data_IF_411865868514
#
_entry.id   IF_411865868514
#
_cell.length_a   1.000
_cell.length_b   1.000
_cell.length_c   1.000
_cell.angle_alpha   90.00
_cell.angle_beta   90.00
_cell.angle_gamma   90.00
#
_symmetry.space_group_name_H-M   'P 1'
#
loop_
_entity.id
_entity.type
_entity.pdbx_description
1 polymer ?
#
# COMPACT_ATOMS: atom_id res chain seq x y z
N UNK A 1 16.29 8.29 -11.70
CA UNK A 1 16.98 8.30 -10.39
C UNK A 1 18.70 7.34 -10.10
N UNK A 2 19.42 7.81 -9.14
CA UNK A 2 20.96 7.16 -9.73
C UNK A 2 20.20 5.49 -8.92
N UNK A 3 20.77 4.80 -9.72
CA UNK A 3 20.66 3.11 -9.40
C UNK A 3 21.85 2.74 -8.61
N UNK A 4 22.91 3.69 -8.75
CA UNK A 4 24.20 2.78 -8.60
C UNK A 4 24.45 2.58 -6.54
N UNK A 5 24.50 1.83 -6.25
CA UNK A 5 24.50 1.28 -5.03
C UNK A 5 26.53 1.09 -4.42
N UNK A 6 27.35 2.35 -4.48
CA UNK A 6 28.49 2.45 -4.26
C UNK A 6 29.10 2.35 -5.85
N UNK A 7 30.16 1.59 -6.18
CA UNK A 7 30.98 2.30 -7.35
C UNK A 7 30.43 0.76 -8.80
N UNK A 8 30.28 0.00 -8.11
CA UNK A 8 30.21 -1.22 -9.22
C UNK A 8 28.34 -1.94 -9.15
N UNK A 9 27.63 -1.27 -8.64
CA UNK A 9 26.40 -1.88 -8.18
C UNK A 9 25.30 -1.23 -8.81
N UNK A 10 24.35 -1.67 -10.03
CA UNK A 10 23.63 -1.35 -10.47
C UNK A 10 22.12 -2.03 -10.02
N UNK A 11 21.03 -1.53 -9.40
CA UNK A 11 19.96 -1.52 -8.51
C UNK A 11 19.12 -1.87 -9.33
N UNK A 12 18.45 -2.76 -9.98
CA UNK A 12 17.41 -3.47 -10.80
C UNK A 12 16.02 -2.54 -9.87
N UNK A 13 14.99 -1.89 -11.07
CA UNK A 13 14.01 -1.42 -10.56
C UNK A 13 13.13 -2.18 -10.07
N UNK A 14 12.59 -3.40 -10.36
CA UNK A 14 11.87 -4.48 -10.19
C UNK A 14 12.66 -4.90 -8.84
N UNK A 15 13.81 -4.59 -8.59
CA UNK A 15 14.17 -5.49 -7.27
C UNK A 15 13.72 -4.59 -5.56
N UNK A 16 13.25 -3.32 -6.29
CA UNK A 16 12.99 -2.70 -4.92
C UNK A 16 11.28 -3.45 -4.37
N UNK A 17 10.63 -4.10 -5.32
CA UNK A 17 9.62 -4.98 -4.94
C UNK A 17 10.45 -5.87 -3.65
N UNK A 18 11.33 -6.42 -3.81
CA UNK A 18 12.01 -7.18 -2.85
C UNK A 18 12.03 -7.09 -1.41
N UNK A 19 11.92 -5.60 -1.48
CA UNK A 19 11.62 -5.04 -0.10
C UNK A 19 10.46 -4.81 1.03
N UNK A 20 9.69 -5.06 0.17
CA UNK A 20 8.22 -5.61 0.64
C UNK A 20 8.29 -6.69 1.36
N UNK A 21 8.94 -7.51 0.19
CA UNK A 21 8.86 -9.12 0.73
C UNK A 21 9.95 -9.16 1.90
N UNK A 22 11.10 -8.59 2.18
CA UNK A 22 12.11 -8.73 3.53
C UNK A 22 11.27 -7.49 4.72
N UNK A 23 10.77 -6.70 4.30
CA UNK A 23 9.65 -6.01 5.59
C UNK A 23 8.50 -7.13 6.16
N UNK A 24 7.88 -7.71 5.13
CA UNK A 24 7.44 -8.69 5.77
C UNK A 24 7.93 -9.67 6.66
N UNK A 25 9.19 -10.24 6.27
CA UNK A 25 9.35 -11.27 6.67
C UNK A 25 10.60 -10.95 7.80
N UNK A 26 10.82 -9.33 7.80
CA UNK A 26 11.10 -8.82 9.18
C UNK A 26 10.26 -8.63 10.44
N UNK A 27 8.82 -7.97 9.68
CA UNK A 27 8.09 -7.12 10.84
C UNK A 27 6.42 -8.42 11.54
N UNK A 28 6.67 -9.62 10.17
CA UNK A 28 6.14 -10.51 10.95
C UNK A 28 6.41 -11.57 12.60
N UNK A 29 7.74 -11.61 12.61
CA UNK A 29 8.48 -12.06 13.90
C UNK A 29 8.62 -11.08 15.02
N UNK A 30 8.59 -9.63 14.65
CA UNK A 30 8.62 -8.91 15.32
C UNK A 30 6.44 -8.22 15.94
N UNK A 31 6.08 -8.43 15.03
CA UNK A 31 4.37 -8.30 15.13
C UNK A 31 4.05 -9.69 16.07
N UNK A 32 4.50 -10.82 15.58
CA UNK A 32 3.80 -12.63 17.09
C UNK A 32 4.85 -12.30 18.43
N UNK A 33 6.01 -11.92 18.27
CA UNK A 33 6.72 -11.92 19.23
C UNK A 33 6.66 -10.58 20.22
N UNK A 34 6.41 -9.33 19.85
CA UNK A 34 6.94 -8.37 20.71
C UNK A 34 4.70 -7.65 20.47
N UNK A 35 4.29 -7.24 19.53
CA UNK A 35 3.33 -6.59 19.50
C UNK A 35 2.12 -7.13 19.79
N UNK A 36 1.98 -8.69 19.36
CA UNK A 36 0.77 -9.82 19.82
C UNK A 36 1.13 -9.35 21.82
N UNK A 37 1.79 -9.94 21.96
CA UNK A 37 2.30 -10.07 23.76
C UNK A 37 2.16 -8.81 24.39
N UNK A 38 2.50 -7.59 24.11
CA UNK A 38 2.53 -6.41 24.84
C UNK A 38 1.02 -5.87 24.36
N UNK A 39 0.56 -5.63 23.39
CA UNK A 39 -0.98 -5.75 23.18
C UNK A 39 -2.12 -6.41 23.96
N UNK A 40 -1.83 -7.75 24.47
CA UNK A 40 -2.39 -8.48 25.07
C UNK A 40 -2.21 -7.98 26.41
N UNK A 41 -1.07 -7.55 26.73
CA UNK A 41 -0.77 -7.14 28.22
C UNK A 41 -1.84 -5.79 28.56
N UNK A 42 -1.83 -4.38 27.57
CA UNK A 42 -2.33 -3.64 27.72
C UNK A 42 -3.55 -3.56 27.87
N UNK A 43 -4.15 -4.70 26.93
CA UNK A 43 -5.59 -4.56 26.69
C UNK A 43 -6.42 -5.71 27.59
N UNK A 44 -5.98 -6.61 27.96
CA UNK A 44 -6.72 -7.62 28.74
C UNK A 44 -7.02 -8.77 27.26
N UNK A 45 -6.96 -8.63 26.36
CA UNK A 45 -7.48 -9.29 25.53
C UNK A 45 -6.91 -10.35 25.03
N UNK A 46 -7.34 -11.78 24.52
CA UNK A 46 -6.29 -12.83 23.82
C UNK A 46 -5.93 -12.94 22.78
N UNK A 47 -6.37 -11.85 21.95
CA UNK A 47 -5.85 -11.62 20.40
C UNK A 47 -4.93 -10.08 20.71
N UNK A 48 -5.04 -9.24 21.79
CA UNK A 48 -4.42 -7.81 21.77
C UNK A 48 -5.29 -6.81 21.16
N UNK A 49 -5.11 -6.71 20.20
CA UNK A 49 -5.48 -6.02 19.20
C UNK A 49 -7.16 -6.59 18.20
N UNK A 50 -8.23 -5.65 18.37
CA UNK A 50 -9.48 -6.48 17.71
C UNK A 50 -9.10 -6.58 15.93
N UNK A 51 -9.59 -7.66 15.44
CA UNK A 51 -9.40 -7.96 14.41
C UNK A 51 -9.46 -6.52 13.58
N UNK A 52 -10.74 -5.83 13.71
CA UNK A 52 -11.29 -4.96 12.92
C UNK A 52 -10.16 -3.84 12.98
N UNK A 53 -9.54 -3.46 13.88
CA UNK A 53 -8.36 -2.27 14.56
C UNK A 53 -6.89 -2.57 13.81
N UNK A 54 -6.93 -4.30 13.59
CA UNK A 54 -5.83 -4.21 13.03
C UNK A 54 -5.97 -4.07 11.20
N UNK A 55 -6.26 -4.46 10.74
CA UNK A 55 -7.47 -4.25 9.47
C UNK A 55 -7.42 -2.45 9.54
N UNK A 56 -8.13 -1.70 10.00
CA UNK A 56 -7.84 -0.45 9.89
C UNK A 56 -6.50 0.06 9.95
N UNK A 57 -5.74 -0.28 10.82
CA UNK A 57 -4.25 0.23 11.38
C UNK A 57 -3.55 -0.12 9.90
N UNK A 58 -3.76 -1.65 9.16
CA UNK A 58 -2.83 -1.86 7.59
C UNK A 58 -3.78 -0.70 7.07
N UNK A 59 -4.85 -0.55 6.83
CA UNK A 59 -5.64 0.48 5.70
C UNK A 59 -4.97 1.94 6.16
N UNK A 60 -4.66 2.21 7.12
CA UNK A 60 -4.21 3.67 7.45
C UNK A 60 -2.62 3.69 6.62
N UNK A 61 -2.27 3.07 7.13
CA UNK A 61 -0.13 2.76 6.77
C UNK A 61 -0.76 2.60 5.42
N UNK A 62 -1.18 1.78 5.12
CA UNK A 62 -1.07 2.28 3.14
C UNK A 62 -1.46 3.48 3.02
N UNK A 63 -2.29 4.60 3.38
CA UNK A 63 -2.37 5.49 3.00
C UNK A 63 -1.47 6.28 3.21
N UNK A 64 -0.23 6.59 4.36
CA UNK A 64 0.62 6.95 4.47
C UNK A 64 1.75 6.68 4.02
N UNK A 65 1.61 5.54 3.41
CA UNK A 65 2.48 4.82 2.31
C UNK A 65 2.65 5.69 0.83
N UNK A 66 1.06 5.77 0.24
CA UNK A 66 0.85 6.40 -0.89
C UNK A 66 1.37 7.84 -0.77
N UNK A 67 0.92 8.85 0.77
CA UNK A 67 1.49 9.84 0.51
C UNK A 67 2.90 9.98 0.06
N UNK A 68 3.84 9.35 1.49
CA UNK A 68 5.27 9.38 0.92
C UNK A 68 5.88 8.88 -0.45
N UNK A 69 5.09 8.19 -1.25
CA UNK A 69 5.30 7.93 -2.78
C UNK A 69 4.75 9.36 -3.23
N UNK A 70 3.59 10.29 -3.15
CA UNK A 70 3.41 11.16 -3.83
C UNK A 70 4.40 12.56 -3.57
N UNK A 71 4.94 12.50 -2.19
CA UNK A 71 6.00 13.28 -1.69
C UNK A 71 7.38 13.11 -2.71
N UNK A 72 7.64 11.79 -2.57
CA UNK A 72 9.13 11.57 -3.19
C UNK A 72 9.08 11.71 -4.21
N UNK A 73 7.90 11.32 -5.37
CA UNK A 73 7.74 11.59 -6.60
C UNK A 73 7.70 13.13 -7.12
N UNK A 74 7.34 13.81 -6.68
CA UNK A 74 7.20 15.08 -6.07
C UNK A 74 8.65 15.85 -6.30
N UNK A 75 9.51 15.20 -5.24
CA UNK A 75 10.76 15.94 -4.95
C UNK A 75 11.77 15.36 -6.17
N UNK A 76 11.11 13.89 -6.79
CA UNK A 76 11.88 13.24 -8.06
C UNK A 76 11.86 14.50 -9.57
N UNK A 77 9.88 14.95 -9.84
CA UNK A 77 10.06 15.57 -10.63
C UNK A 77 10.67 16.99 -10.55
N UNK A 78 10.75 17.40 -9.10
CA UNK A 78 11.60 18.93 -8.97
C UNK A 78 12.70 18.93 -9.49
N UNK A 79 13.40 17.62 -8.94
CA UNK A 79 14.71 17.24 -9.13
C UNK A 79 15.24 17.59 -10.99
N UNK A 80 14.43 16.59 -11.64
CA UNK A 80 14.43 16.46 -13.13
C UNK A 80 14.86 17.66 -13.49
N UNK A 81 13.92 18.52 -12.93
CA UNK A 81 13.58 20.27 -13.58
C UNK A 81 14.80 20.82 -13.64
N UNK A 82 15.04 20.95 -12.18
CA UNK A 82 16.01 21.94 -11.67
C UNK A 82 17.44 21.40 -12.48
N UNK A 83 17.51 20.31 -12.87
CA UNK A 83 18.70 20.12 -13.38
C UNK A 83 18.19 19.69 -15.80
N UNK A 84 17.39 20.27 -15.81
CA UNK A 84 17.06 20.60 -17.36
C UNK A 84 17.06 18.78 -17.87
N UNK A 85 16.14 18.09 -17.01
CA UNK A 85 16.17 16.82 -17.53
C UNK A 85 14.68 16.69 -18.07
N UNK A 86 13.99 17.48 -17.90
CA UNK A 86 13.00 16.92 -18.80
C UNK A 86 12.28 16.72 -19.80
N UNK A 87 13.02 17.23 -20.71
CA UNK A 87 13.02 16.79 -21.98
C UNK A 87 13.76 15.06 -22.61
N UNK A 88 14.71 14.95 -21.80
CA UNK A 88 15.89 13.89 -21.34
C UNK A 88 14.85 12.58 -21.07
N UNK A 89 14.18 11.40 -21.89
CA UNK A 89 13.65 10.62 -21.55
C UNK A 89 14.16 9.17 -20.43
N UNK A 90 15.46 9.53 -21.18
CA UNK A 90 16.62 8.32 -20.36
C UNK A 90 17.76 9.08 -20.00
N UNK A 91 17.29 10.35 -19.10
CA UNK A 91 18.50 10.89 -18.08
C UNK A 91 18.33 10.49 -16.76
N UNK A 92 18.96 9.77 -16.49
CA UNK A 92 18.77 9.52 -14.52
C UNK A 92 18.92 10.60 -13.71
N UNK A 93 17.78 11.31 -13.03
CA UNK A 93 17.33 12.22 -12.51
C UNK A 93 18.61 11.80 -11.49
N UNK A 94 19.47 12.77 -10.64
CA UNK A 94 20.83 12.62 -9.92
C UNK A 94 19.54 12.51 -8.14
N UNK A 95 18.94 11.60 -8.13
CA UNK A 95 18.21 11.17 -6.68
C UNK A 95 18.21 9.89 -6.65
N UNK A 96 19.22 9.34 -5.38
CA UNK A 96 19.41 7.79 -5.03
C UNK A 96 17.89 7.42 -4.97
N UNK A 97 18.01 6.15 -5.35
CA UNK A 97 16.95 5.02 -5.51
C UNK A 97 16.23 4.53 -4.20
N UNK A 98 17.42 4.90 -3.11
CA UNK A 98 17.29 4.44 -1.96
C UNK A 98 16.19 5.67 -1.16
N UNK A 99 15.62 6.54 -1.62
CA UNK A 99 14.34 7.23 -1.12
C UNK A 99 12.93 6.62 -1.13
N UNK A 100 12.99 5.67 -2.39
CA UNK A 100 11.67 4.98 -2.63
C UNK A 100 11.78 3.45 -1.38
N UNK A 101 12.92 3.59 -1.22
CA UNK A 101 12.70 2.15 0.38
C UNK A 101 11.79 2.62 1.58
N UNK A 102 11.54 4.00 1.84
CA UNK A 102 10.93 4.32 3.13
C UNK A 102 8.95 3.74 2.57
N UNK A 103 8.61 3.96 1.35
CA UNK A 103 7.15 3.66 0.93
C UNK A 103 6.60 2.12 0.59
N UNK A 104 8.14 1.40 0.45
CA UNK A 104 8.18 0.16 0.10
C UNK A 104 7.97 -1.05 1.40
N UNK A 105 8.86 -0.08 2.53
CA UNK A 105 8.70 -0.69 4.07
C UNK A 105 7.43 -0.97 4.49
N UNK A 106 6.98 0.81 4.53
CA UNK A 106 5.40 1.50 4.56
C UNK A 106 4.68 -0.05 4.50
N UNK A 107 4.02 0.04 2.93
CA UNK A 107 3.69 -0.52 2.22
C UNK A 107 3.40 -2.33 2.84
N UNK A 108 4.92 -2.73 3.21
CA UNK A 108 4.52 -3.89 3.48
C UNK A 108 4.41 -4.58 5.04
N UNK A 109 4.68 -3.28 5.92
CA UNK A 109 4.24 -3.43 7.50
C UNK A 109 2.42 -3.22 7.28
N UNK A 110 2.24 -2.59 6.54
CA UNK A 110 0.54 -1.73 6.13
C UNK A 110 0.03 -3.53 5.53
N UNK A 111 0.84 -4.38 4.90
CA UNK A 111 0.45 -5.69 4.12
C UNK A 111 0.01 -6.26 5.20
N UNK A 112 1.01 -6.64 6.22
CA UNK A 112 1.22 -7.76 7.82
C UNK A 112 0.03 -7.33 8.42
N UNK A 113 -0.30 -6.32 8.75
CA UNK A 113 -1.52 -5.67 9.44
C UNK A 113 -3.01 -5.76 9.07
N UNK A 114 -3.07 -5.61 7.68
CA UNK A 114 -4.36 -5.81 6.37
C UNK A 114 -4.38 -7.14 6.60
N UNK A 115 -3.70 -8.05 6.11
CA UNK A 115 -3.75 -9.75 5.64
C UNK A 115 -3.88 -10.33 6.93
N UNK A 116 -3.30 -10.00 7.99
CA UNK A 116 -3.62 -11.03 9.63
C UNK A 116 -4.79 -10.77 10.21
N UNK A 117 -5.11 -9.54 9.87
CA UNK A 117 -6.71 -8.63 10.23
C UNK A 117 -7.71 -9.68 9.60
N UNK A 118 -7.46 -9.77 8.14
CA UNK A 118 -8.74 -9.80 7.21
C UNK A 118 -8.52 -11.72 7.47
N UNK A 119 -7.70 -12.28 7.11
CA UNK A 119 -7.87 -13.58 7.29
C UNK A 119 -8.13 -14.15 8.93
N UNK A 120 -7.97 -13.57 9.81
CA UNK A 120 -8.80 -14.03 11.12
C UNK A 120 -9.80 -13.29 11.41
N UNK A 121 -10.31 -12.26 11.09
CA UNK A 121 -11.79 -11.98 10.50
C UNK A 121 -12.55 -13.43 9.32
N UNK A 122 -12.32 -13.44 8.43
CA UNK A 122 -13.30 -14.21 7.45
C UNK A 122 -12.90 -15.52 8.39
N UNK A 123 -11.92 -16.19 9.26
CA UNK A 123 -11.82 -17.48 9.59
C UNK A 123 -12.90 -17.59 10.63
N UNK A 124 -12.88 -16.63 11.78
CA UNK A 124 -13.44 -16.35 12.91
C UNK A 124 -15.04 -16.35 12.63
N UNK A 125 -15.45 -14.69 11.75
CA UNK A 125 -17.15 -14.53 11.78
C UNK A 125 -17.20 -15.46 10.89
N UNK A 126 -17.13 -16.29 9.61
CA UNK A 126 -17.73 -16.67 8.98
C UNK A 126 -18.28 -18.31 9.65
N UNK A 127 -19.44 -19.06 9.63
CA UNK A 127 -20.07 -19.98 10.13
C UNK A 127 -18.98 -21.20 9.19
N UNK A 128 -19.11 -21.88 10.35
CA UNK A 128 -17.95 -23.24 9.65
C UNK A 128 -18.01 -23.85 8.41
N UNK A 129 -19.58 -23.75 8.14
CA UNK A 129 -20.59 -24.61 6.88
C UNK A 129 -19.94 -23.81 5.56
N UNK A 130 -19.79 -22.49 5.83
CA UNK A 130 -19.44 -21.44 4.78
C UNK A 130 -18.30 -20.87 4.91
N UNK A 131 -16.80 -21.48 5.45
CA UNK A 131 -15.73 -20.97 5.72
C UNK A 131 -14.91 -20.80 4.67
N UNK A 132 -15.21 -21.82 3.40
CA UNK A 132 -14.38 -21.95 1.73
C UNK A 132 -15.30 -20.83 1.56
N UNK A 133 -16.23 -20.35 1.10
CA UNK A 133 -16.93 -19.15 0.74
C UNK A 133 -16.12 -17.85 1.70
N UNK A 134 -15.61 -17.75 2.95
CA UNK A 134 -15.13 -17.27 3.34
C UNK A 134 -14.11 -16.57 3.05
N UNK A 135 -12.83 -17.72 2.71
CA UNK A 135 -11.88 -17.77 1.95
C UNK A 135 -12.01 -16.98 0.35
N UNK A 136 -12.52 -17.35 -0.13
CA UNK A 136 -12.85 -17.19 -1.72
C UNK A 136 -13.28 -15.42 -1.93
N UNK A 137 -14.11 -15.21 -0.56
CA UNK A 137 -14.41 -13.53 -0.42
C UNK A 137 -13.18 -13.02 -0.44
N UNK A 138 -12.27 -13.25 0.79
CA UNK A 138 -11.30 -12.65 0.79
C UNK A 138 -10.04 -12.80 -0.49
N UNK A 139 -9.78 -14.29 -1.41
CA UNK A 139 -9.33 -13.96 -2.61
C UNK A 139 -9.90 -13.11 -3.62
N UNK A 140 -10.97 -13.21 -3.41
CA UNK A 140 -11.85 -11.63 -4.10
C UNK A 140 -11.46 -10.34 -4.58
N UNK A 141 -11.10 -10.00 -2.79
CA UNK A 141 -10.78 -8.41 -2.47
C UNK A 141 -9.64 -8.22 -3.72
N UNK A 142 -8.78 -9.33 -3.61
CA UNK A 142 -7.45 -8.55 -4.74
C UNK A 142 -7.07 -8.62 -5.91
N UNK A 143 -9.06 -9.38 -6.65
CA UNK A 143 -8.99 -9.77 -8.06
C UNK A 143 -9.77 -8.08 -8.40
N UNK A 144 -10.78 -7.90 -7.20
CA UNK A 144 -11.57 -6.24 -7.34
C UNK A 144 -10.32 -5.05 -7.58
N UNK A 145 -9.52 -5.26 -6.48
CA UNK A 145 -8.83 -4.54 -6.53
C UNK A 145 -7.33 -4.22 -7.66
N UNK A 146 -7.46 -5.45 -8.11
CA UNK A 146 -6.68 -5.24 -9.61
C UNK A 146 -7.51 -4.23 -10.69
N UNK A 147 -8.90 -5.08 -10.71
CA UNK A 147 -9.88 -4.27 -11.65
C UNK A 147 -10.15 -2.76 -11.42
N UNK A 148 -10.09 -2.47 -10.12
CA UNK A 148 -10.07 -1.30 -9.83
C UNK A 148 -8.83 -0.49 -9.89
N UNK A 149 -7.86 -0.86 -9.95
CA UNK A 149 -6.58 -0.36 -10.10
C UNK A 149 -6.49 0.11 -11.75
N UNK A 150 -6.86 -0.86 -12.50
CA UNK A 150 -6.80 -0.82 -14.35
C UNK A 150 -7.59 0.55 -14.37
N UNK A 151 -8.88 0.36 -14.03
CA UNK A 151 -10.20 1.16 -14.14
C UNK A 151 -9.65 2.74 -13.85
N UNK A 152 -9.15 3.01 -12.34
CA UNK A 152 -8.64 3.90 -12.62
C UNK A 152 -7.61 4.47 -13.01
N UNK A 153 -6.82 3.44 -13.51
CA UNK A 153 -5.26 3.93 -14.71
C UNK A 153 -6.08 4.68 -15.81
N UNK A 154 -6.92 3.40 -16.15
CA UNK A 154 -7.68 4.21 -17.93
C UNK A 154 -8.33 5.26 -17.64
N UNK A 155 -9.64 5.52 -16.35
CA UNK A 155 -10.33 7.00 -16.79
C UNK A 155 -9.28 7.61 -16.05
N UNK A 156 -8.06 8.07 -15.91
CA UNK A 156 -6.66 9.27 -15.56
C UNK A 156 -6.54 9.13 -16.57
N UNK A 157 -6.32 8.45 -17.50
CA UNK A 157 -5.58 8.42 -19.01
C UNK A 157 -6.50 8.93 -20.09
N UNK A 158 -7.82 8.49 -19.95
CA UNK A 158 -8.85 8.89 -20.54
C UNK A 158 -9.17 10.73 -20.27
N UNK A 159 -9.59 10.84 -19.46
CA UNK A 159 -9.05 12.33 -18.59
C UNK A 159 -8.27 13.36 -19.03
N UNK A 160 -6.93 12.70 -18.80
CA UNK A 160 -5.83 13.36 -19.15
C UNK A 160 -5.25 13.40 -20.38
N UNK A 161 -5.68 13.10 -20.70
CA UNK A 161 -5.05 12.49 -22.46
C UNK A 161 -5.93 13.36 -23.41
N UNK A 162 -7.14 13.64 -23.30
CA UNK A 162 -7.50 13.90 -24.01
C UNK A 162 -7.76 15.63 -24.36
N UNK A 163 -6.58 16.68 -24.50
CA UNK A 163 -6.72 17.79 -25.00
C UNK A 163 -5.34 17.80 -25.52
N UNK A 164 -4.77 16.83 -26.14
CA UNK A 164 -3.08 17.03 -26.62
C UNK A 164 -2.16 17.27 -25.32
N UNK A 165 -2.08 17.56 -24.49
CA UNK A 165 -1.49 18.09 -23.69
C UNK A 165 -0.61 16.51 -23.12
N UNK A 166 0.30 16.15 -22.17
CA UNK A 166 1.01 15.46 -21.35
C UNK A 166 0.05 14.28 -20.29
N UNK A 167 -0.28 12.85 -20.69
CA UNK A 167 -1.00 12.40 -19.70
C UNK A 167 -0.54 12.03 -18.88
N UNK A 168 -0.43 11.99 -17.46
CA UNK A 168 -0.15 11.82 -16.09
C UNK A 168 0.76 10.53 -16.38
N UNK A 169 0.90 9.71 -17.22
CA UNK A 169 1.54 8.02 -17.18
C UNK A 169 2.08 8.80 -19.17
N UNK A 170 2.85 9.58 -18.82
CA UNK A 170 3.17 9.63 -20.07
C UNK A 170 4.79 8.33 -20.25
N UNK A 171 5.28 8.53 -21.63
CA UNK A 171 6.52 7.75 -22.08
C UNK A 171 7.08 8.07 -21.33
N UNK A 172 7.33 9.38 -21.39
CA UNK A 172 8.55 10.06 -20.63
C UNK A 172 8.45 10.35 -19.09
N UNK A 173 8.88 9.72 -18.11
CA UNK A 173 8.65 9.75 -16.54
C UNK A 173 9.27 11.13 -16.09
N UNK A 174 9.93 12.07 -17.06
CA UNK A 174 10.60 13.49 -16.76
C UNK A 174 9.10 14.11 -17.17
N UNK A 175 8.00 13.81 -17.47
CA UNK A 175 6.91 14.49 -18.16
C UNK A 175 5.41 14.58 -17.47
N UNK A 176 5.97 13.27 -16.91
CA UNK A 176 4.78 12.01 -16.03
C UNK A 176 4.68 12.86 -14.46
N UNK A 177 3.47 13.31 -14.41
CA UNK A 177 3.15 13.90 -13.16
C UNK A 177 2.44 12.19 -12.36
N UNK A 178 3.42 11.69 -11.86
CA UNK A 178 2.95 10.60 -10.99
C UNK A 178 2.03 10.65 -10.21
N UNK A 179 2.67 11.60 -9.81
CA UNK A 179 2.68 11.98 -7.98
C UNK A 179 1.07 12.19 -7.82
N UNK A 180 0.41 12.91 -9.17
CA UNK A 180 -0.90 13.26 -9.16
C UNK A 180 -1.93 12.07 -8.39
N UNK A 181 -1.58 11.27 -9.72
CA UNK A 181 -2.06 9.90 -9.58
C UNK A 181 -1.89 9.66 -8.14
N UNK A 182 -0.94 9.18 -7.55
CA UNK A 182 -0.50 8.96 -6.00
C UNK A 182 -1.40 9.82 -5.12
N UNK A 183 -1.63 11.23 -5.51
CA UNK A 183 -2.42 11.75 -4.28
C UNK A 183 -3.90 11.46 -4.82
N UNK A 184 -4.75 10.34 -5.73
CA UNK A 184 -6.11 10.70 -6.20
C UNK A 184 -6.07 9.09 -5.00
N UNK A 185 -5.15 8.54 -5.40
CA UNK A 185 -4.88 6.92 -4.36
C UNK A 185 -4.93 7.81 -3.26
N UNK A 186 -4.09 8.26 -2.70
CA UNK A 186 -4.20 8.78 -0.87
C UNK A 186 -6.07 9.51 -0.83
N UNK A 187 -6.40 9.89 -1.18
CA UNK A 187 -7.71 10.44 -1.29
C UNK A 187 -8.34 9.42 -1.33
N UNK A 188 -8.98 8.70 -2.41
CA UNK A 188 -10.01 7.54 -3.09
C UNK A 188 -9.72 6.47 -1.39
N UNK A 189 -8.80 6.57 -0.74
CA UNK A 189 -8.18 5.53 0.18
C UNK A 189 -8.42 5.91 1.55
N UNK A 190 -8.31 7.36 1.77
CA UNK A 190 -8.62 8.20 2.68
C UNK A 190 -10.81 8.05 2.81
N UNK A 191 -11.12 7.62 1.92
CA UNK A 191 -12.49 8.04 1.66
C UNK A 191 -12.67 6.24 1.87
N UNK A 192 -12.45 5.58 1.36
CA UNK A 192 -12.72 3.82 1.35
C UNK A 192 -12.29 3.78 3.00
N UNK A 193 -10.97 4.32 3.86
CA UNK A 193 -10.88 3.81 5.34
C UNK A 193 -12.15 4.98 6.13
N UNK A 194 -12.83 5.96 5.66
CA UNK A 194 -13.87 6.74 6.55
C UNK A 194 -15.12 5.80 6.06
N UNK A 195 -15.39 5.16 5.43
CA UNK A 195 -16.61 3.72 5.24
C UNK A 195 -16.03 2.96 6.14
N UNK A 196 -15.09 2.84 5.86
CA UNK A 196 -14.62 1.50 6.79
C UNK A 196 -14.74 1.70 8.31
N UNK A 197 -14.40 2.93 8.83
CA UNK A 197 -14.07 2.85 10.22
C UNK A 197 -16.09 3.29 10.43
N UNK A 198 -17.12 3.29 9.84
CA UNK A 198 -18.22 3.58 9.72
C UNK A 198 -18.67 2.59 10.11
N UNK A 199 -18.79 1.39 9.12
CA UNK A 199 -18.61 0.15 8.79
C UNK A 199 -18.55 -0.84 10.15
N UNK A 200 -17.48 -0.51 10.81
CA UNK A 200 -16.38 -1.06 11.80
C UNK A 200 -17.34 -1.00 13.13
N UNK A 201 -17.50 0.06 13.21
CA UNK A 201 -18.18 0.91 14.47
C UNK A 201 -19.73 0.15 14.70
N UNK A 202 -20.14 0.00 13.57
CA UNK A 202 -21.56 -1.13 13.62
C UNK A 202 -21.78 -2.37 13.55
N UNK A 203 -20.09 -2.75 13.71
CA UNK A 203 -20.18 -4.36 13.18
C UNK A 203 -19.76 -4.68 14.84
N UNK A 204 -21.10 -5.60 15.02
CA UNK A 204 -21.19 -6.58 16.13
C UNK A 204 -20.62 -8.13 16.29
N UNK A 205 -19.41 -8.00 17.00
CA UNK A 205 -18.46 -9.27 16.50
C UNK A 205 -19.79 -10.92 17.02
N UNK A 206 -19.51 -11.94 16.05
CA UNK A 206 -20.36 -12.64 16.35
C UNK A 206 -19.47 -13.33 17.46
N UNK A 207 -20.31 -13.93 18.86
CA UNK A 207 -19.39 -14.62 20.02
C UNK A 207 -19.61 -15.93 19.14
N UNK A 208 -18.37 -16.75 18.69
CA UNK A 208 -17.96 -18.31 18.81
C UNK A 208 -18.49 -18.46 19.83
N UNK A 209 -19.01 -19.34 19.96
CA UNK A 209 -19.76 -20.32 21.47
C UNK A 209 -18.75 -21.32 21.32
N UNK A 210 -17.61 -21.08 21.87
CA UNK A 210 -16.76 -21.85 22.14
C UNK A 210 -17.29 -23.44 23.16
N UNK A 211 -17.49 -24.69 22.17
CA UNK A 211 -17.76 -25.52 23.01
C UNK A 211 -16.66 -26.19 23.27
#
# INVERSE_FOLDING_TARGET
>A
MDRSLGSNFEVPAASLQSFISLSVVIFIPIYDRILVPVARAITGKPSGITMLQRIGTGIFLSILSMVVAAIIEKKRLQTALEHGLVDMPKATVPMSICWLIPQYILFGISDVFTMVGLQEFFYDQVPVELKSIGLSLYLSIFGIGSFLSSFLISVTENITGKDGQTSWFSDNLNRAHLDYFYWVLAVLSTIAFTAYLYFSRSYIYNKSSSL
#
